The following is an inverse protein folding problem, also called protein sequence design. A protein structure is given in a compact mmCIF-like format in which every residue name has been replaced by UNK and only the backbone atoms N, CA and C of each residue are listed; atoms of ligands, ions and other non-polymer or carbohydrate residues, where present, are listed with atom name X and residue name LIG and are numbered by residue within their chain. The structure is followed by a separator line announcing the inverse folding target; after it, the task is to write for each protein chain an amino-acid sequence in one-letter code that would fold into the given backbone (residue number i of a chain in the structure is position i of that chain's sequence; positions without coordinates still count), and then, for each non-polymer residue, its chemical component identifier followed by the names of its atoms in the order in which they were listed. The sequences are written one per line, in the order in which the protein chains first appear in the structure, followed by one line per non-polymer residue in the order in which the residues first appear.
data_IF_064529232947
#
_entry.id   IF_064529232947
#
_cell.length_a   1.000
_cell.length_b   1.000
_cell.length_c   1.000
_cell.angle_alpha   90.00
_cell.angle_beta   90.00
_cell.angle_gamma   90.00
#
_symmetry.space_group_name_H-M   'P 1'
#
loop_
_entity.id
_entity.type
_entity.pdbx_description
1 polymer ?
#
# COMPACT_ATOMS: atom_id res chain seq x y z
N UNK A 1 -27.49 -1.26 9.33
CA UNK A 1 -27.04 -2.72 9.04
C UNK A 1 -27.51 -3.40 10.13
N UNK A 2 -28.30 -4.26 9.89
CA UNK A 2 -29.33 -5.27 10.55
C UNK A 2 -29.83 -6.32 10.26
N UNK A 3 -30.44 -6.03 9.08
CA UNK A 3 -31.62 -7.28 8.65
C UNK A 3 -31.52 -7.20 6.99
N UNK A 4 -30.13 -6.37 6.44
CA UNK A 4 -29.78 -6.49 5.29
C UNK A 4 -29.25 -7.78 4.89
N UNK A 5 -29.00 -8.88 4.23
CA UNK A 5 -28.66 -9.83 3.69
C UNK A 5 -26.85 -9.40 2.92
N UNK A 6 -25.77 -9.77 3.73
CA UNK A 6 -25.83 -11.08 4.74
C UNK A 6 -25.87 -9.57 6.29
N UNK A 7 -26.63 -10.71 6.82
CA UNK A 7 -27.07 -9.34 7.92
C UNK A 7 -26.02 -9.58 9.30
N UNK A 8 -25.42 -10.38 9.69
CA UNK A 8 -24.61 -11.20 10.64
C UNK A 8 -22.67 -10.54 10.75
N UNK A 9 -22.54 -10.48 8.86
CA UNK A 9 -21.18 -9.84 8.63
C UNK A 9 -20.38 -9.13 9.09
N UNK A 10 -21.57 -7.70 9.29
CA UNK A 10 -20.91 -6.66 9.64
C UNK A 10 -22.13 -5.69 10.75
N UNK A 11 -21.74 -5.34 11.94
CA UNK A 11 -21.85 -4.51 12.85
C UNK A 11 -21.37 -2.94 13.18
N UNK A 12 -22.31 -2.20 13.22
CA UNK A 12 -21.72 -0.84 14.76
C UNK A 12 -21.35 -1.75 15.58
N UNK A 13 -19.90 -0.58 16.28
CA UNK A 13 -19.26 -1.21 17.22
C UNK A 13 -20.06 -0.60 18.47
N UNK A 14 -20.92 0.56 17.82
CA UNK A 14 -22.16 1.53 19.26
C UNK A 14 -23.29 0.18 19.29
N UNK A 15 -23.27 -0.94 18.39
CA UNK A 15 -24.98 -1.87 18.66
C UNK A 15 -26.31 -0.69 17.87
N UNK A 16 -25.68 0.17 18.00
CA UNK A 16 -27.07 0.92 17.20
C UNK A 16 -27.56 0.82 15.94
N UNK A 17 -28.42 0.78 15.69
CA UNK A 17 -29.26 1.15 14.08
C UNK A 17 -28.81 2.43 13.20
N UNK A 18 -28.57 2.56 12.31
CA UNK A 18 -28.62 3.96 11.15
C UNK A 18 -30.09 4.45 11.34
N UNK A 19 -30.50 5.77 12.46
CA UNK A 19 -31.33 6.18 12.24
C UNK A 19 -31.85 6.98 10.65
N UNK A 20 -33.49 7.11 10.88
CA UNK A 20 -33.29 7.92 9.17
C UNK A 20 -34.76 8.16 9.54
N UNK A 21 -35.33 9.37 9.31
CA UNK A 21 -36.89 9.91 8.97
C UNK A 21 -37.00 10.01 7.51
N UNK A 22 -38.73 9.84 7.88
CA UNK A 22 -39.35 10.50 6.32
C UNK A 22 -40.22 11.39 5.89
N UNK A 23 -40.23 12.38 5.17
CA UNK A 23 -41.69 13.21 5.36
C UNK A 23 -42.71 12.83 4.22
N UNK A 24 -43.49 13.43 4.29
CA UNK A 24 -44.20 13.56 2.87
C UNK A 24 -44.89 14.68 3.22
N UNK A 25 -44.47 16.60 1.95
CA UNK A 25 -44.98 17.62 2.02
C UNK A 25 -44.40 18.32 3.76
N UNK A 26 -43.99 17.73 4.02
CA UNK A 26 -43.48 18.32 5.56
C UNK A 26 -44.30 17.84 6.66
N UNK A 27 -44.89 16.65 6.39
CA UNK A 27 -45.40 15.91 7.69
C UNK A 27 -44.93 14.67 7.88
N UNK A 28 -44.29 13.84 9.22
CA UNK A 28 -43.80 12.92 8.96
C UNK A 28 -44.44 11.89 8.73
N UNK A 29 -43.68 11.08 7.86
CA UNK A 29 -44.59 9.27 8.06
C UNK A 29 -43.65 8.59 8.82
N UNK A 30 -44.42 7.28 9.10
CA UNK A 30 -44.13 6.39 9.96
C UNK A 30 -44.56 5.13 9.03
N UNK A 31 -43.70 4.15 8.64
CA UNK A 31 -43.58 2.94 8.45
C UNK A 31 -42.87 2.00 8.39
N UNK A 32 -42.59 0.37 8.79
CA UNK A 32 -42.30 -0.51 9.02
C UNK A 32 -41.34 -0.71 7.29
N UNK A 33 -40.13 -1.02 7.92
CA UNK A 33 -39.35 -1.66 6.92
C UNK A 33 -39.92 -2.72 6.45
N UNK A 34 -40.00 -3.05 5.14
CA UNK A 34 -40.25 -4.87 4.52
C UNK A 34 -39.34 -4.58 3.56
N UNK A 35 -38.57 -5.66 3.63
CA UNK A 35 -37.49 -6.38 2.90
C UNK A 35 -36.13 -4.89 2.70
N UNK A 36 -36.16 -3.81 3.68
CA UNK A 36 -34.59 -3.19 3.34
C UNK A 36 -35.94 -1.49 2.90
N UNK A 37 -37.06 -2.16 2.35
CA UNK A 37 -37.22 -0.72 1.88
C UNK A 37 -38.72 -0.05 2.99
N UNK A 38 -38.48 1.06 2.75
CA UNK A 38 -39.74 1.89 3.45
C UNK A 38 -40.63 2.21 2.76
N UNK A 39 -41.99 1.43 2.81
CA UNK A 39 -43.09 1.86 2.05
C UNK A 39 -44.25 3.09 1.80
N UNK A 40 -44.65 3.68 1.09
CA UNK A 40 -45.69 4.89 1.60
C UNK A 40 -46.76 4.33 0.58
N UNK A 41 -47.78 4.20 1.60
CA UNK A 41 -48.96 3.76 0.77
C UNK A 41 -50.02 5.23 0.94
N UNK A 42 -50.35 5.93 -0.59
CA UNK A 42 -50.93 7.20 -0.26
C UNK A 42 -51.74 7.45 -1.71
N UNK A 43 -52.62 8.32 -2.12
CA UNK A 43 -52.97 9.04 -3.36
C UNK A 43 -51.96 9.99 -3.64
N UNK A 44 -50.81 9.24 -4.14
CA UNK A 44 -50.21 11.00 -4.80
C UNK A 44 -50.62 12.21 -5.97
N UNK A 45 -49.95 12.98 -5.67
CA UNK A 45 -50.57 14.36 -6.54
C UNK A 45 -48.91 15.00 -7.07
N UNK A 46 -49.22 15.55 -8.42
CA UNK A 46 -48.84 15.92 -8.57
C UNK A 46 -47.78 17.33 -8.03
N UNK A 47 -47.09 17.43 -7.82
CA UNK A 47 -45.86 18.33 -6.77
C UNK A 47 -45.84 17.58 -5.34
N UNK A 48 -46.37 16.78 -4.77
CA UNK A 48 -45.87 15.61 -3.72
C UNK A 48 -44.54 15.66 -3.52
N UNK A 49 -43.84 16.06 -2.64
CA UNK A 49 -42.21 15.98 -2.23
C UNK A 49 -42.11 15.31 -0.77
N UNK A 50 -41.15 14.52 -1.35
CA UNK A 50 -40.62 13.09 -0.08
C UNK A 50 -39.38 13.57 0.42
N UNK A 51 -39.06 13.49 1.75
CA UNK A 51 -37.50 14.07 1.83
C UNK A 51 -37.62 12.67 2.85
N UNK A 52 -36.06 12.75 2.78
CA UNK A 52 -35.42 11.82 3.77
C UNK A 52 -34.21 12.22 4.12
N UNK A 53 -34.27 11.73 5.64
CA UNK A 53 -33.07 12.36 5.99
C UNK A 53 -32.42 10.92 6.42
N UNK A 54 -31.46 10.97 7.00
CA UNK A 54 -30.33 10.05 7.64
C UNK A 54 -29.59 10.31 8.39
N UNK A 55 -29.05 9.94 9.39
CA UNK A 55 -28.41 10.20 10.98
C UNK A 55 -26.90 10.18 10.16
N UNK A 56 -25.89 11.30 9.79
CA UNK A 56 -25.14 11.67 9.40
C UNK A 56 -23.42 11.27 10.41
N UNK A 57 -23.67 10.86 11.48
CA UNK A 57 -22.93 10.52 12.46
C UNK A 57 -21.82 9.55 12.28
N UNK A 58 -20.51 9.84 11.85
CA UNK A 58 -19.25 9.11 11.66
C UNK A 58 -19.40 7.69 12.78
N UNK A 59 -19.33 6.62 12.17
CA UNK A 59 -19.29 5.09 13.11
C UNK A 59 -18.44 4.55 12.64
N UNK A 60 -18.16 3.79 13.50
CA UNK A 60 -17.27 2.19 13.46
C UNK A 60 -17.71 0.83 13.06
N UNK A 61 -17.66 0.57 12.09
CA UNK A 61 -18.22 -1.08 11.80
C UNK A 61 -17.09 -2.16 12.06
N UNK A 62 -17.48 -2.93 12.38
CA UNK A 62 -16.60 -3.95 12.69
C UNK A 62 -17.58 -5.58 11.99
N UNK A 63 -16.26 -6.65 11.82
CA UNK A 63 -16.72 -7.24 11.00
C UNK A 63 -17.02 -8.40 11.90
N UNK A 64 -17.95 -9.53 11.33
CA UNK A 64 -17.95 -11.03 12.01
C UNK A 64 -16.43 -11.76 12.39
N UNK A 65 -16.50 -12.20 13.54
CA UNK A 65 -15.37 -12.90 13.69
C UNK A 65 -14.70 -13.99 12.59
N UNK A 66 -15.74 -14.26 12.10
CA UNK A 66 -15.11 -15.41 10.31
C UNK A 66 -14.72 -14.47 9.33
N UNK A 67 -15.15 -13.43 9.26
CA UNK A 67 -13.90 -12.63 8.09
C UNK A 67 -13.06 -12.10 8.90
N UNK A 68 -11.77 -13.47 8.06
CA UNK A 68 -10.27 -13.30 8.60
C UNK A 68 -9.79 -12.70 8.17
N UNK A 69 -10.05 -11.82 6.88
CA UNK A 69 -9.15 -11.02 6.27
C UNK A 69 -9.84 -9.35 6.97
N UNK A 70 -10.71 -9.17 7.31
CA UNK A 70 -10.87 -7.91 8.62
C UNK A 70 -10.42 -8.14 9.62
N UNK A 71 -10.31 -9.21 10.08
CA UNK A 71 -9.74 -9.25 11.74
C UNK A 71 -8.83 -8.45 12.25
N UNK A 72 -8.77 -8.22 13.13
CA UNK A 72 -8.04 -6.55 14.00
C UNK A 72 -8.34 -5.65 13.16
N UNK A 73 -9.37 -5.15 12.03
CA UNK A 73 -9.49 -3.97 11.45
C UNK A 73 -11.08 -3.81 11.42
N UNK A 74 -11.36 -2.21 11.31
CA UNK A 74 -12.25 -1.79 11.42
C UNK A 74 -12.65 -0.69 10.50
N UNK A 75 -13.97 -0.25 9.37
CA UNK A 75 -14.48 0.72 8.72
C UNK A 75 -14.77 1.64 9.55
N UNK A 76 -15.59 2.63 8.64
CA UNK A 76 -15.91 3.76 9.28
C UNK A 76 -16.81 4.27 8.10
N UNK A 77 -17.98 4.46 8.54
CA UNK A 77 -19.14 4.68 7.88
C UNK A 77 -19.74 6.42 7.97
N UNK A 78 -20.25 7.35 7.56
CA UNK A 78 -21.50 8.36 7.52
C UNK A 78 -22.32 8.16 7.28
N UNK A 79 -23.67 8.28 8.24
CA UNK A 79 -24.56 7.61 7.06
C UNK A 79 -24.63 6.16 6.47
N UNK A 80 -25.14 6.26 5.48
CA UNK A 80 -25.00 5.00 4.36
C UNK A 80 -23.99 5.20 3.40
N UNK A 81 -23.01 6.19 3.43
CA UNK A 81 -21.40 6.12 2.89
C UNK A 81 -20.22 5.62 3.68
N UNK A 82 -19.64 4.62 2.95
CA UNK A 82 -18.60 4.15 3.19
C UNK A 82 -17.15 5.11 3.30
N UNK A 83 -15.61 5.04 3.96
CA UNK A 83 -15.46 5.84 4.18
C UNK A 83 -14.04 5.31 3.93
N UNK A 84 -13.04 5.78 2.96
CA UNK A 84 -11.86 5.11 2.94
C UNK A 84 -10.21 6.34 3.30
N UNK A 85 -9.28 5.41 3.74
CA UNK A 85 -7.92 6.56 3.54
C UNK A 85 -7.34 6.49 2.40
N UNK A 86 -7.32 7.49 1.79
CA UNK A 86 -6.50 7.42 0.47
C UNK A 86 -5.04 8.39 0.43
N UNK A 87 -3.78 8.06 -0.20
CA UNK A 87 -2.09 8.31 0.20
C UNK A 87 -2.53 9.95 -0.24
N UNK A 88 -3.06 10.36 -1.11
CA UNK A 88 -3.20 12.11 -1.37
C UNK A 88 -3.58 12.98 -0.31
N UNK A 89 -4.62 12.00 0.58
CA UNK A 89 -4.63 13.35 1.90
C UNK A 89 -4.02 13.20 3.29
N UNK A 90 -3.12 12.23 2.80
CA UNK A 90 -2.11 11.83 4.08
C UNK A 90 -0.60 11.71 3.73
N UNK A 91 0.51 12.37 4.44
CA UNK A 91 1.32 12.43 4.32
C UNK A 91 2.18 11.26 4.76
N UNK A 92 1.90 10.41 5.34
CA UNK A 92 2.65 9.01 5.26
C UNK A 92 2.26 8.13 4.87
N UNK A 93 2.83 6.82 5.57
CA UNK A 93 2.09 5.58 4.24
C UNK A 93 0.56 5.18 5.10
N UNK A 94 -0.07 5.32 4.52
CA UNK A 94 -1.55 4.74 5.31
C UNK A 94 -1.44 3.31 5.73
N UNK A 95 -0.38 2.18 4.98
CA UNK A 95 -0.38 0.70 5.24
C UNK A 95 0.29 0.64 6.76
N UNK A 96 0.49 1.59 7.09
CA UNK A 96 1.31 1.69 8.24
C UNK A 96 0.68 2.08 9.23
N UNK A 97 -0.95 2.57 9.21
CA UNK A 97 -1.43 3.61 9.99
C UNK A 97 -2.25 2.64 11.13
N UNK A 98 -2.47 2.93 12.05
CA UNK A 98 -3.16 1.80 13.72
C UNK A 98 -4.06 2.91 13.90
N UNK A 99 -4.96 2.87 14.36
CA UNK A 99 -6.68 3.63 14.41
C UNK A 99 -6.42 3.53 15.63
N UNK A 100 -7.23 3.94 16.91
CA UNK A 100 -7.60 4.18 17.95
C UNK A 100 -8.55 3.24 18.39
N UNK A 101 -8.45 2.63 19.10
CA UNK A 101 -9.70 1.43 19.69
C UNK A 101 -11.12 2.40 19.98
N UNK A 102 -11.10 3.79 20.35
CA UNK A 102 -12.16 4.28 19.93
C UNK A 102 -11.72 5.63 19.42
N UNK A 103 -12.25 5.64 18.41
CA UNK A 103 -11.74 7.10 17.40
C UNK A 103 -12.80 8.21 17.88
N UNK A 104 -11.97 9.12 17.83
CA UNK A 104 -13.03 10.33 17.61
C UNK A 104 -12.94 10.87 16.63
N UNK A 105 -14.06 11.36 15.93
CA UNK A 105 -13.85 11.95 14.54
C UNK A 105 -14.51 13.46 14.44
N UNK A 106 -13.82 14.40 13.80
CA UNK A 106 -14.33 15.55 13.30
C UNK A 106 -14.62 15.38 12.24
N UNK A 107 -15.82 16.08 11.26
CA UNK A 107 -16.05 16.24 9.58
C UNK A 107 -15.87 17.51 9.48
N UNK A 108 -15.30 17.57 8.43
CA UNK A 108 -14.72 18.52 7.64
C UNK A 108 -15.07 18.76 6.06
N UNK A 109 -16.07 19.63 5.97
CA UNK A 109 -16.90 20.30 4.65
C UNK A 109 -15.92 20.47 3.61
N UNK A 110 -15.83 19.99 2.46
CA UNK A 110 -14.78 20.25 1.03
C UNK A 110 -15.78 20.82 0.01
N UNK A 111 -16.32 21.76 0.18
CA UNK A 111 -17.03 22.03 -1.29
C UNK A 111 -16.39 22.11 -2.49
N UNK A 112 -15.05 22.35 -2.62
CA UNK A 112 -14.41 22.80 -3.51
C UNK A 112 -13.52 21.16 -4.10
N UNK A 113 -13.88 19.86 -3.10
CA UNK A 113 -13.01 18.61 -3.83
C UNK A 113 -13.97 18.22 -4.46
N UNK A 114 -13.82 17.34 -5.24
CA UNK A 114 -14.20 16.12 -5.95
C UNK A 114 -15.38 16.48 -6.37
N UNK A 115 -15.92 17.72 -6.83
CA UNK A 115 -17.52 18.07 -6.68
C UNK A 115 -18.60 18.49 -5.45
N UNK A 116 -17.24 18.32 -4.20
CA UNK A 116 -18.16 18.32 -2.29
C UNK A 116 -18.11 17.21 -1.99
N UNK A 117 -17.71 17.22 -1.27
CA UNK A 117 -17.23 16.20 -0.39
C UNK A 117 -17.06 16.72 1.38
N UNK A 118 -17.45 15.87 2.27
CA UNK A 118 -17.46 15.80 3.87
C UNK A 118 -16.13 14.89 4.34
N UNK A 119 -14.96 15.33 4.51
CA UNK A 119 -13.80 14.38 5.31
C UNK A 119 -14.33 13.83 6.84
N UNK A 120 -13.64 13.11 6.88
CA UNK A 120 -13.52 12.47 8.68
C UNK A 120 -12.11 12.83 9.06
N UNK A 121 -11.80 13.33 9.74
CA UNK A 121 -10.38 13.32 10.47
C UNK A 121 -10.04 12.53 11.84
N UNK A 122 -9.51 12.26 12.36
CA UNK A 122 -9.46 11.40 13.41
C UNK A 122 -7.71 11.06 13.79
N UNK A 123 -7.73 10.62 15.13
CA UNK A 123 -6.00 10.34 15.87
C UNK A 123 -6.06 9.14 15.66
N UNK A 124 -4.44 8.61 15.05
CA UNK A 124 -4.21 7.64 14.43
C UNK A 124 -2.69 7.57 15.26
N UNK A 125 -2.32 6.57 15.17
CA UNK A 125 -0.61 6.58 15.09
C UNK A 125 -0.01 5.87 13.63
N UNK A 126 1.33 6.22 13.18
CA UNK A 126 1.32 5.39 12.02
C UNK A 126 3.17 4.48 12.98
N UNK A 127 3.01 3.17 12.64
CA UNK A 127 3.71 2.23 12.82
C UNK A 127 5.50 2.52 12.19
N UNK A 128 6.54 2.08 12.50
CA UNK A 128 7.55 1.73 11.73
C UNK A 128 8.61 1.17 12.30
N UNK A 129 9.91 0.93 11.87
CA UNK A 129 10.76 0.47 12.75
C UNK A 129 11.77 1.58 12.68
N UNK A 130 12.90 1.62 13.58
CA UNK A 130 14.19 2.18 14.05
C UNK A 130 14.63 1.21 12.98
N UNK A 131 16.37 2.03 13.20
CA UNK A 131 17.70 1.81 12.83
C UNK A 131 18.36 0.24 13.83
N UNK A 132 17.37 -0.02 14.44
CA UNK A 132 17.60 -1.21 15.52
C UNK A 132 16.55 -2.10 15.49
N UNK A 133 16.15 -2.00 14.22
CA UNK A 133 14.60 -2.91 14.10
C UNK A 133 13.49 -2.73 15.21
N UNK A 134 13.62 -1.83 16.24
CA UNK A 134 12.39 -1.87 17.48
C UNK A 134 11.16 -1.17 16.09
N UNK A 135 10.25 -1.64 17.07
CA UNK A 135 8.60 -1.01 16.76
C UNK A 135 8.90 0.55 17.13
N UNK A 136 8.23 1.08 16.29
CA UNK A 136 8.27 2.79 17.14
C UNK A 136 6.93 3.66 16.48
N UNK A 137 6.01 4.29 17.12
CA UNK A 137 5.00 4.68 16.45
C UNK A 137 4.88 6.55 16.96
N UNK A 138 4.76 6.98 15.91
CA UNK A 138 4.64 8.04 15.90
C UNK A 138 3.08 8.84 15.58
N UNK A 139 2.56 9.40 16.60
CA UNK A 139 0.81 10.58 16.37
C UNK A 139 1.00 11.39 15.26
N UNK A 140 -0.27 10.82 14.29
CA UNK A 140 -1.09 11.66 13.14
C UNK A 140 -2.29 11.83 13.22
N UNK A 141 -2.69 12.68 12.32
CA UNK A 141 -4.02 12.74 11.95
C UNK A 141 -4.11 12.06 10.67
N UNK A 142 -5.40 11.25 10.94
CA UNK A 142 -5.63 10.36 9.65
C UNK A 142 -6.74 10.62 9.13
N UNK A 143 -6.94 11.42 7.93
CA UNK A 143 -7.38 12.22 6.97
C UNK A 143 -8.36 10.74 5.81
N UNK A 144 -10.10 10.78 6.01
CA UNK A 144 -10.61 9.74 5.62
C UNK A 144 -11.66 10.41 4.38
N UNK A 145 -12.07 10.02 3.52
CA UNK A 145 -12.57 10.58 2.39
C UNK A 145 -14.08 9.47 1.87
N UNK A 146 -14.85 10.20 1.59
CA UNK A 146 -16.49 8.89 0.52
C UNK A 146 -15.34 7.87 -0.03
N UNK A 147 -15.29 6.38 -0.09
CA UNK A 147 -15.12 5.46 -0.75
C UNK A 147 -15.71 5.91 -2.11
N UNK A 148 -16.60 6.43 -2.95
CA UNK A 148 -16.78 7.17 -4.16
C UNK A 148 -16.30 8.21 -4.79
N UNK A 149 -15.44 8.74 -3.95
CA UNK A 149 -14.71 9.28 -4.38
C UNK A 149 -13.01 9.23 -4.55
N UNK A 150 -12.70 7.81 -4.21
CA UNK A 150 -11.04 7.57 -4.40
C UNK A 150 -10.64 7.11 -5.70
N UNK A 151 -9.94 7.37 -5.99
CA UNK A 151 -8.97 6.89 -7.08
C UNK A 151 -9.22 8.28 -8.38
N UNK A 152 -9.26 9.11 -8.16
CA UNK A 152 -9.55 10.36 -8.80
C UNK A 152 -8.23 11.06 -9.19
N UNK A 153 -7.37 11.06 -7.64
CA UNK A 153 -6.17 11.90 -7.79
C UNK A 153 -5.15 11.31 -7.74
N UNK A 154 -4.82 10.15 -8.98
CA UNK A 154 -3.89 9.38 -9.10
C UNK A 154 -3.62 8.26 -8.70
N UNK A 155 -2.47 7.12 -8.94
CA UNK A 155 -2.20 5.99 -8.44
C UNK A 155 -1.52 5.80 -7.01
N UNK A 156 -1.59 5.46 -5.78
CA UNK A 156 -1.31 4.73 -5.10
C UNK A 156 -2.26 4.24 -3.84
N UNK A 157 -1.83 3.84 -2.73
CA UNK A 157 -2.37 3.42 -1.60
C UNK A 157 -3.56 3.80 -1.19
N UNK A 158 -4.70 2.80 -0.74
CA UNK A 158 -5.91 3.02 -0.36
C UNK A 158 -6.54 2.29 0.83
N UNK A 159 -7.58 2.35 1.51
CA UNK A 159 -7.83 0.98 2.70
C UNK A 159 -9.22 1.61 3.48
N UNK A 160 -9.91 0.94 3.11
CA UNK A 160 -11.43 0.88 4.08
C UNK A 160 -10.99 0.13 5.53
N UNK A 161 -10.62 -1.14 5.21
CA UNK A 161 -10.60 -1.83 6.79
C UNK A 161 -9.32 -1.21 7.44
N UNK A 162 -9.24 -0.27 8.60
CA UNK A 162 -8.34 0.52 8.90
C UNK A 162 -7.77 -0.43 10.17
N UNK A 163 -6.44 -0.77 10.48
CA UNK A 163 -5.94 -1.35 11.59
C UNK A 163 -6.20 -1.02 12.76
N UNK A 164 -7.00 -1.48 13.91
CA UNK A 164 -7.02 -1.52 15.28
C UNK A 164 -5.99 -2.51 16.36
N UNK A 165 -5.28 -3.50 15.41
CA UNK A 165 -4.16 -4.21 16.01
C UNK A 165 -2.94 -3.86 15.53
N UNK A 166 -1.92 -4.12 16.27
CA UNK A 166 -0.65 -4.12 15.45
C UNK A 166 -0.37 -4.77 14.52
N UNK A 167 -0.99 -6.25 14.59
CA UNK A 167 -0.72 -7.42 14.08
C UNK A 167 -1.57 -7.33 12.61
N UNK A 168 -2.49 -6.35 12.42
CA UNK A 168 -3.11 -5.99 11.48
C UNK A 168 -2.57 -4.90 10.70
N UNK A 169 -1.26 -3.82 10.91
CA UNK A 169 -0.47 -3.40 10.40
C UNK A 169 0.39 -3.78 9.48
N UNK A 170 1.02 -3.02 8.60
CA UNK A 170 2.16 -3.44 7.79
C UNK A 170 3.19 -1.90 8.25
N UNK A 171 4.12 -2.13 9.47
CA UNK A 171 4.91 -0.65 10.19
C UNK A 171 5.71 -0.46 9.04
N UNK A 172 5.95 0.74 8.67
CA UNK A 172 7.09 1.36 7.72
C UNK A 172 8.76 0.85 8.06
N UNK A 173 8.79 0.36 6.70
CA UNK A 173 10.94 -0.42 7.55
C UNK A 173 11.39 1.34 6.91
N UNK A 174 12.53 1.18 8.45
CA UNK A 174 13.83 2.73 7.93
C UNK A 174 13.80 2.37 6.34
N UNK A 175 13.73 3.91 5.89
CA UNK A 175 14.80 4.24 4.61
C UNK A 175 15.94 4.04 4.58
N UNK A 176 16.03 3.47 3.48
CA UNK A 176 17.73 3.05 3.03
C UNK A 176 18.14 3.71 2.14
N UNK A 177 19.29 3.85 1.62
CA UNK A 177 19.72 4.24 0.29
C UNK A 177 19.28 3.65 -0.97
N UNK A 178 19.19 2.18 -0.77
CA UNK A 178 18.72 2.04 -2.12
C UNK A 178 16.84 2.46 -2.58
N UNK A 179 15.99 2.25 -0.96
CA UNK A 179 15.12 2.26 -1.26
C UNK A 179 14.73 4.22 -1.51
N UNK A 180 15.72 5.04 -1.17
CA UNK A 180 15.60 6.53 -1.60
C UNK A 180 15.74 6.57 -2.90
N UNK A 181 16.28 5.69 -3.85
CA UNK A 181 17.21 6.03 -4.72
C UNK A 181 15.83 5.91 -5.86
N UNK A 182 16.07 6.65 -7.32
CA UNK A 182 15.46 6.84 -8.40
C UNK A 182 15.87 5.33 -8.92
N UNK A 183 15.47 4.43 -9.05
CA UNK A 183 15.33 3.11 -10.37
C UNK A 183 15.00 3.52 -11.62
N UNK A 184 16.10 2.81 -12.34
CA UNK A 184 16.12 2.74 -14.07
C UNK A 184 16.70 1.28 -14.45
N UNK A 185 15.96 0.82 -15.33
CA UNK A 185 16.94 -0.65 -16.02
C UNK A 185 16.68 -0.42 -17.70
N UNK A 186 17.32 -1.56 -18.00
CA UNK A 186 17.60 -2.03 -19.88
C UNK A 186 16.04 -2.54 -20.30
N UNK A 187 15.25 -2.88 -19.12
CA UNK A 187 13.69 -3.34 -19.85
C UNK A 187 12.98 -2.98 -18.78
N UNK A 188 12.09 -1.82 -19.12
CA UNK A 188 11.07 -1.02 -18.56
C UNK A 188 9.79 -1.87 -18.60
N UNK A 189 9.25 -2.70 -16.96
CA UNK A 189 8.24 -2.79 -16.38
C UNK A 189 7.58 -2.23 -15.66
N UNK A 190 6.22 -2.89 -15.17
CA UNK A 190 5.50 -2.14 -14.33
C UNK A 190 5.98 -2.37 -12.85
N UNK A 191 6.83 -3.23 -13.13
CA UNK A 191 7.39 -3.62 -11.47
C UNK A 191 8.42 -3.13 -11.12
N UNK A 192 9.15 -1.90 -11.27
CA UNK A 192 10.23 -1.40 -11.31
C UNK A 192 10.78 -1.20 -9.64
N UNK A 193 9.74 -0.59 -9.32
CA UNK A 193 9.75 -0.66 -7.82
C UNK A 193 9.89 -1.47 -6.83
N UNK A 194 9.37 -2.46 -7.18
CA UNK A 194 10.15 -3.85 -6.20
C UNK A 194 11.72 -4.05 -6.12
N UNK A 195 12.42 -3.33 -7.02
CA UNK A 195 13.82 -3.53 -7.19
C UNK A 195 14.51 -2.68 -5.83
N UNK A 196 13.86 -1.91 -4.88
CA UNK A 196 14.03 -1.40 -3.83
C UNK A 196 12.77 -1.30 -2.88
N UNK A 197 12.18 -1.98 -2.59
CA UNK A 197 10.71 -1.70 -1.61
C UNK A 197 11.01 -2.44 -0.55
N UNK A 198 11.92 -2.83 -0.10
CA UNK A 198 12.66 -3.62 1.01
C UNK A 198 11.91 -4.27 1.41
N UNK A 199 11.56 -5.10 0.88
CA UNK A 199 10.86 -6.66 0.73
C UNK A 199 11.31 -7.34 0.52
N UNK A 200 11.86 -8.53 1.55
CA UNK A 200 12.62 -9.54 1.05
C UNK A 200 11.82 -11.12 1.19
N UNK A 201 11.93 -11.82 0.28
CA UNK A 201 11.41 -12.88 -0.22
C UNK A 201 11.67 -14.11 0.30
N UNK A 202 10.83 -14.67 0.58
CA UNK A 202 10.96 -16.12 2.00
C UNK A 202 11.79 -17.50 1.04
N UNK A 203 11.56 -17.06 -0.23
CA UNK A 203 12.23 -18.20 -1.61
C UNK A 203 12.45 -17.09 -2.81
N UNK A 204 13.35 -18.21 -3.48
CA UNK A 204 13.41 -17.86 -4.67
C UNK A 204 12.46 -17.59 -5.78
N UNK A 205 11.17 -18.17 -5.59
CA UNK A 205 9.91 -17.90 -6.13
C UNK A 205 8.71 -17.48 -5.33
N UNK A 206 9.05 -16.58 -4.41
CA UNK A 206 7.99 -15.90 -3.75
C UNK A 206 6.65 -15.03 -4.53
N UNK A 207 5.66 -15.77 -4.66
CA UNK A 207 4.36 -15.28 -5.18
C UNK A 207 3.74 -13.58 -4.62
N UNK A 208 4.21 -14.20 -3.05
CA UNK A 208 3.68 -13.33 -2.63
C UNK A 208 3.52 -11.80 -2.61
N UNK A 209 4.67 -11.09 -3.25
CA UNK A 209 5.11 -10.31 -3.21
C UNK A 209 5.39 -9.68 -4.88
N UNK A 210 5.81 -8.34 -5.41
CA UNK A 210 6.16 -7.75 -6.26
C UNK A 210 7.58 -8.43 -6.82
N UNK A 211 8.58 -8.58 -7.80
CA UNK A 211 9.25 -8.93 -8.35
C UNK A 211 9.24 -7.78 -9.55
N UNK A 212 10.98 -7.49 -10.03
CA UNK A 212 11.12 -7.48 -11.59
C UNK A 212 12.12 -8.35 -12.14
N UNK A 213 11.69 -8.52 -13.27
CA UNK A 213 11.96 -9.37 -14.55
C UNK A 213 12.88 -9.05 -15.70
N UNK A 214 13.27 -9.55 -16.19
CA UNK A 214 14.10 -9.04 -17.75
C UNK A 214 13.41 -9.75 -18.94
N UNK A 215 12.52 -10.95 -18.40
CA UNK A 215 11.47 -11.45 -19.79
C UNK A 215 11.12 -10.23 -20.65
N UNK A 216 10.82 -10.85 -21.87
CA UNK A 216 11.42 -12.37 -22.34
C UNK A 216 13.31 -12.41 -22.74
N UNK A 217 13.85 -11.22 -22.56
CA UNK A 217 15.43 -11.51 -22.79
C UNK A 217 16.22 -12.55 -22.42
N UNK A 218 17.19 -12.90 -22.81
CA UNK A 218 17.57 -14.05 -23.11
C UNK A 218 19.07 -13.55 -23.56
N UNK A 219 20.22 -14.59 -22.74
CA UNK A 219 21.66 -14.20 -23.47
C UNK A 219 22.38 -13.20 -23.82
N UNK A 220 21.87 -12.06 -23.02
CA UNK A 220 22.27 -10.77 -22.96
C UNK A 220 22.72 -10.11 -21.41
N UNK A 221 23.58 -9.19 -21.81
CA UNK A 221 23.68 -7.85 -20.66
C UNK A 221 22.83 -7.13 -20.62
N UNK A 222 22.05 -6.92 -19.69
CA UNK A 222 21.43 -6.45 -18.98
C UNK A 222 21.83 -5.75 -17.72
N UNK A 223 21.24 -4.58 -16.88
CA UNK A 223 21.29 -3.42 -16.17
C UNK A 223 20.27 -2.96 -15.27
N UNK A 224 20.33 -2.86 -13.98
CA UNK A 224 19.88 -1.66 -13.25
C UNK A 224 20.57 -0.56 -12.80
N UNK A 225 20.15 0.57 -12.62
CA UNK A 225 20.78 1.69 -11.94
C UNK A 225 20.01 2.30 -11.05
N UNK A 226 20.55 2.64 -9.92
CA UNK A 226 20.15 3.81 -8.56
C UNK A 226 20.55 4.96 -9.30
N UNK A 227 19.72 5.89 -9.13
CA UNK A 227 20.88 7.22 -8.74
C UNK A 227 20.22 7.94 -7.31
N UNK A 228 21.03 8.45 -6.95
CA UNK A 228 21.24 8.46 -5.22
C UNK A 228 20.67 9.91 -5.38
N UNK A 229 19.85 10.26 -4.11
CA UNK A 229 19.30 11.32 -3.78
C UNK A 229 20.54 12.36 -2.92
N UNK A 230 21.49 12.02 -3.07
CA UNK A 230 22.75 12.79 -2.76
C UNK A 230 23.92 11.64 -2.38
N UNK A 231 24.50 12.44 -2.73
CA UNK A 231 26.17 11.66 -2.73
C UNK A 231 26.32 10.56 -1.55
N UNK A 232 26.48 9.28 -1.80
CA UNK A 232 26.70 8.55 -0.79
C UNK A 232 28.27 7.45 -0.81
N UNK A 233 28.47 7.31 0.29
CA UNK A 233 29.53 6.24 0.35
C UNK A 233 29.26 4.93 0.85
N UNK A 234 29.52 4.16 -0.39
CA UNK A 234 29.38 3.10 -0.22
C UNK A 234 29.71 1.43 0.02
N UNK A 235 29.58 0.64 0.46
CA UNK A 235 30.89 -0.66 1.00
C UNK A 235 30.55 -2.24 0.40
N UNK A 236 29.07 -1.94 0.35
CA UNK A 236 28.19 -3.37 0.37
C UNK A 236 26.97 -3.27 -0.69
N UNK A 237 26.74 -4.24 -1.22
CA UNK A 237 25.68 -4.64 -1.97
C UNK A 237 25.00 -6.05 -1.71
N UNK A 238 23.89 -5.67 -1.69
CA UNK A 238 23.17 -7.23 -1.39
C UNK A 238 22.29 -7.82 -2.32
N UNK A 239 21.93 -8.59 -3.59
CA UNK A 239 20.86 -8.98 -4.46
C UNK A 239 20.01 -10.41 -4.17
N UNK A 240 18.62 -10.32 -3.94
CA UNK A 240 17.81 -11.23 -3.93
C UNK A 240 17.26 -11.59 -5.29
N UNK A 241 17.52 -12.82 -5.69
CA UNK A 241 17.23 -13.31 -7.31
C UNK A 241 16.46 -13.91 -6.74
N UNK A 242 15.14 -13.75 -8.16
CA UNK A 242 14.07 -14.11 -8.49
C UNK A 242 14.85 -15.45 -9.78
N UNK A 243 13.85 -16.72 -9.09
CA UNK A 243 14.13 -17.70 -9.97
C UNK A 243 12.78 -18.40 -9.97
N UNK A 244 11.97 -18.87 -10.88
CA UNK A 244 10.92 -19.45 -11.19
C UNK A 244 10.46 -20.75 -11.77
N UNK A 245 11.86 -21.85 -11.64
CA UNK A 245 11.91 -22.94 -12.21
C UNK A 245 10.98 -23.63 -11.06
N UNK A 246 10.15 -24.91 -11.35
CA UNK A 246 10.86 -25.45 -12.78
C UNK A 246 9.11 -24.39 -14.29
N UNK A 247 8.59 -23.88 -13.18
CA UNK A 247 7.09 -23.45 -13.88
C UNK A 247 7.54 -21.95 -15.37
N UNK A 248 8.59 -21.35 -14.65
CA UNK A 248 8.88 -20.28 -15.67
C UNK A 248 10.13 -19.75 -16.36
N UNK A 249 10.09 -18.75 -16.74
CA UNK A 249 11.39 -18.58 -17.75
C UNK A 249 12.42 -17.77 -17.48
N UNK A 250 12.27 -17.16 -15.99
CA UNK A 250 13.27 -16.63 -15.05
C UNK A 250 14.42 -17.84 -14.09
N UNK A 251 15.83 -17.75 -14.26
CA UNK A 251 16.22 -17.88 -13.55
C UNK A 251 17.48 -17.17 -12.69
N UNK A 252 18.22 -17.58 -12.01
CA UNK A 252 19.87 -16.95 -11.40
C UNK A 252 20.15 -16.63 -12.69
N UNK A 253 20.53 -15.28 -12.53
CA UNK A 253 21.88 -14.68 -13.41
C UNK A 253 22.96 -15.96 -14.06
N UNK A 254 23.84 -16.00 -15.17
CA UNK A 254 25.03 -16.47 -15.53
C UNK A 254 26.00 -15.79 -14.49
N UNK A 255 25.98 -14.56 -14.37
CA UNK A 255 27.33 -13.59 -13.55
C UNK A 255 26.42 -12.26 -13.56
N UNK A 256 27.00 -11.70 -12.30
CA UNK A 256 26.54 -10.47 -12.52
C UNK A 256 27.92 -9.23 -12.26
N UNK A 257 27.75 -7.88 -12.01
CA UNK A 257 28.93 -7.05 -11.43
C UNK A 257 27.98 -5.48 -11.28
N UNK A 258 29.33 -5.43 -9.99
CA UNK A 258 28.89 -4.06 -9.47
C UNK A 258 29.19 -2.51 -10.23
N UNK A 259 29.10 -1.46 -10.71
CA UNK A 259 30.01 -0.36 -11.02
C UNK A 259 29.03 1.21 -10.05
N UNK A 260 30.46 1.79 -10.24
CA UNK A 260 29.68 3.04 -9.30
C UNK A 260 30.38 4.31 -10.56
N UNK A 261 29.07 5.27 -10.57
CA UNK A 261 29.15 6.58 -11.00
C UNK A 261 30.91 7.40 -10.75
N UNK A 262 31.60 7.72 -11.36
CA UNK A 262 32.94 8.24 -11.02
C UNK A 262 32.46 9.91 -11.45
N UNK A 263 33.71 10.69 -10.93
CA UNK A 263 33.39 12.10 -10.68
C UNK A 263 33.37 12.67 -11.77
N UNK A 264 34.12 11.74 -13.18
CA UNK A 264 33.91 11.95 -14.35
C UNK A 264 32.46 11.87 -15.10
N UNK A 265 31.68 10.92 -14.42
CA UNK A 265 30.30 10.78 -15.02
C UNK A 265 30.49 9.32 -15.46
N UNK A 266 31.56 8.73 -15.64
CA UNK A 266 31.79 7.17 -16.23
C UNK A 266 31.67 6.05 -15.28
N UNK A 267 31.44 5.28 -15.93
CA UNK A 267 31.21 3.86 -14.61
C UNK A 267 32.23 3.01 -14.83
N UNK A 268 32.55 2.93 -13.37
CA UNK A 268 33.97 2.37 -12.85
C UNK A 268 33.35 1.13 -12.11
N UNK A 269 34.01 -0.02 -12.84
CA UNK A 269 33.22 -1.35 -11.59
C UNK A 269 34.26 -1.24 -10.50
N UNK A 270 33.48 -1.68 -9.35
CA UNK A 270 33.88 -1.57 -7.92
C UNK A 270 34.94 -2.90 -7.63
N UNK A 271 36.24 -2.35 -6.53
CA UNK A 271 37.16 -3.47 -6.33
C UNK A 271 36.56 -4.38 -5.53
N UNK A 272 35.82 -5.68 -5.62
CA UNK A 272 35.07 -6.50 -4.40
C UNK A 272 36.11 -7.06 -3.85
N UNK A 273 35.96 -7.36 -2.78
CA UNK A 273 36.64 -8.10 -1.92
C UNK A 273 36.03 -10.05 -1.91
N UNK A 274 35.17 -10.15 -2.60
CA UNK A 274 34.27 -11.28 -2.52
C UNK A 274 33.98 -11.42 -4.13
N UNK A 275 33.12 -12.86 -4.17
CA UNK A 275 32.97 -13.51 -5.24
C UNK A 275 31.54 -13.08 -5.38
N UNK A 276 30.99 -12.81 -6.97
CA UNK A 276 29.56 -12.68 -7.15
C UNK A 276 28.86 -13.73 -6.79
N UNK A 277 27.88 -14.04 -5.79
CA UNK A 277 26.97 -15.05 -5.99
C UNK A 277 25.70 -14.96 -6.53
N UNK A 278 25.62 -16.07 -6.66
CA UNK A 278 23.95 -16.91 -7.60
C UNK A 278 23.61 -17.50 -7.30
N UNK A 279 23.22 -17.22 -5.62
CA UNK A 279 22.74 -18.31 -4.83
C UNK A 279 20.88 -18.19 -5.04
N UNK A 280 20.23 -19.04 -5.46
CA UNK A 280 18.81 -19.00 -5.20
C UNK A 280 18.12 -19.26 -3.26
N UNK A 281 17.10 -18.19 -2.94
CA UNK A 281 16.58 -18.13 -1.86
C UNK A 281 17.33 -17.26 -0.40
N UNK A 282 18.59 -16.86 -0.85
CA UNK A 282 18.99 -16.03 -0.23
C UNK A 282 19.68 -15.07 -0.60
N UNK A 283 20.31 -13.99 0.35
CA UNK A 283 21.08 -12.72 0.00
C UNK A 283 22.02 -13.25 -0.66
N UNK A 284 22.60 -12.91 -1.80
CA UNK A 284 23.68 -12.48 -2.39
C UNK A 284 24.59 -11.05 -2.45
N UNK A 285 25.28 -10.90 -1.14
CA UNK A 285 26.15 -9.64 -0.43
C UNK A 285 27.88 -10.12 -1.03
N UNK A 286 27.63 -8.99 -1.83
CA UNK A 286 29.31 -8.54 -2.05
C UNK A 286 29.74 -7.22 -1.21
N UNK A 287 30.54 -7.53 -0.78
CA UNK A 287 31.68 -6.14 -0.01
C UNK A 287 32.41 -5.55 -0.90
N UNK A 288 32.97 -4.40 -0.96
CA UNK A 288 34.08 -3.57 -2.24
C UNK A 288 34.69 -2.54 -0.90
N UNK A 289 35.66 -2.33 -1.50
CA UNK A 289 36.52 -1.08 -1.34
C UNK A 289 35.40 0.27 -1.00
N UNK A 290 35.10 1.03 -0.44
CA UNK A 290 34.37 1.81 0.12
C UNK A 290 34.92 3.59 -1.14
N UNK A 291 32.98 3.32 -1.85
CA UNK A 291 33.64 4.61 -3.14
C UNK A 291 32.58 5.42 -2.25
N UNK A 292 32.98 6.49 -2.61
CA UNK A 292 31.78 7.61 -2.97
C UNK A 292 31.26 7.84 -4.63
N UNK A 293 29.67 7.71 -4.19
CA UNK A 293 29.37 7.85 -5.38
C UNK A 293 27.65 8.71 -5.02
N UNK A 294 27.24 9.14 -6.43
CA UNK A 294 25.95 9.21 -6.83
C UNK A 294 25.01 8.76 -7.56
N UNK A 295 25.46 7.28 -8.12
CA UNK A 295 24.84 6.40 -8.60
C UNK A 295 25.52 4.91 -8.56
N UNK A 296 24.75 3.83 -8.76
CA UNK A 296 25.13 2.40 -8.61
C UNK A 296 24.64 2.01 -10.00
N UNK A 297 25.31 0.88 -10.58
CA UNK A 297 24.95 -0.03 -11.54
C UNK A 297 24.90 -1.74 -11.59
N UNK A 298 24.15 -2.18 -11.36
CA UNK A 298 23.63 -4.00 -11.32
C UNK A 298 23.78 -4.03 -12.70
N UNK A 299 25.12 -4.76 -13.46
CA UNK A 299 25.00 -5.23 -14.75
C UNK A 299 24.90 -7.24 -14.63
N UNK A 300 24.53 -7.56 -15.42
CA UNK A 300 23.55 -9.10 -15.18
C UNK A 300 24.01 -9.60 -16.16
N UNK A 301 24.41 -10.43 -16.63
CA UNK A 301 24.67 -11.53 -17.78
C UNK A 301 23.40 -12.75 -17.60
N UNK A 302 22.71 -12.75 -18.48
CA UNK A 302 21.34 -13.38 -18.45
C UNK A 302 21.82 -15.17 -18.80
N UNK A 303 21.11 -16.13 -18.52
CA UNK A 303 21.46 -17.57 -19.16
C UNK A 303 21.08 -17.19 -20.53
N UNK A 304 22.12 -18.75 -21.07
CA UNK A 304 21.59 -18.48 -22.62
C UNK A 304 20.23 -19.25 -23.39
N UNK A 305 19.08 -19.38 -22.17
CA UNK A 305 17.94 -19.89 -22.50
C UNK A 305 16.78 -19.00 -21.73
N UNK A 306 17.41 -19.20 -20.55
CA UNK A 306 16.33 -18.42 -19.37
C UNK A 306 16.48 -16.87 -19.54
N UNK A 307 15.69 -15.74 -18.79
CA UNK A 307 15.77 -14.44 -18.59
C UNK A 307 16.03 -14.95 -17.12
N UNK A 308 16.61 -13.75 -16.15
CA UNK A 308 16.61 -13.36 -14.96
C UNK A 308 15.50 -12.78 -14.10
N UNK A 309 15.54 -12.68 -12.65
CA UNK A 309 14.83 -10.95 -12.05
C UNK A 309 15.47 -11.20 -10.59
N UNK A 310 14.79 -9.76 -10.17
CA UNK A 310 15.32 -9.31 -8.79
C UNK A 310 13.92 -9.33 -7.62
N UNK A 311 14.10 -9.77 -7.03
CA UNK A 311 13.30 -9.15 -6.06
C UNK A 311 13.61 -7.95 -5.35
N UNK A 312 15.04 -7.77 -4.47
CA UNK A 312 15.26 -6.60 -4.49
C UNK A 312 16.56 -6.11 -4.06
N UNK A 313 17.09 -4.97 -4.42
CA UNK A 313 18.47 -4.83 -4.17
C UNK A 313 19.36 -3.77 -3.28
N UNK A 314 19.52 -4.12 -2.32
CA UNK A 314 20.31 -2.89 -1.83
C UNK A 314 21.82 -2.80 -1.61
N UNK A 315 21.75 -1.25 -1.31
CA UNK A 315 23.82 -0.92 -1.71
C UNK A 315 23.73 -0.18 -0.12
N UNK A 316 24.42 -0.47 0.52
CA UNK A 316 25.39 0.17 1.79
C UNK A 316 26.32 0.78 1.89
#
# INVERSE_FOLDING_TARGET
RGQVVPSDLYRYSDGKRLGYSVKVNGQPVESELQDGYFTIERRWKKGDKVEVHFDMEPRVVKAHAKVEADRGRVAVERGPLVYCAEWPDNDFDIMSVLVNRRPQFETVEKPDMLCGLTEIKTGAQVLGYDSEGRLTASDVELTLIPYYAWAHRGAGNMMVWLPQEVSATSPSMPATLASESRVDASHKTTALSAINDRLVPVDENDRSMAYYHWWPKKNSTEWITYEFPKPSKVSSSTVYWFDDEPWGGCRVPQSWKLYYKNEQGGWTPVSASGEYGTKKGVPNTVEFTPVQTTAMKLEVVLPKDNSAGVFEWEVE
#
